data_IF_846463057678
#
_entry.id   IF_846463057678
#
_cell.length_a   1.000
_cell.length_b   1.000
_cell.length_c   1.000
_cell.angle_alpha   90.00
_cell.angle_beta   90.00
_cell.angle_gamma   90.00
#
_symmetry.space_group_name_H-M   'P 1'
#
loop_
_entity.id
_entity.type
_entity.pdbx_description
1 polymer ?
#
# COMPACT_ATOMS: atom_id res chain seq x y z
N UNK A 1 -27.09 -18.66 -53.43
CA UNK A 1 -26.63 -19.19 -51.80
C UNK A 1 -25.46 -18.46 -51.40
N UNK A 2 -25.94 -17.34 -50.69
CA UNK A 2 -24.90 -15.87 -50.45
C UNK A 2 -24.31 -16.42 -49.00
N UNK A 3 -23.25 -16.66 -49.29
CA UNK A 3 -22.47 -16.83 -47.87
C UNK A 3 -22.09 -15.45 -47.46
N UNK A 4 -22.82 -15.12 -46.33
CA UNK A 4 -22.26 -14.26 -45.09
C UNK A 4 -21.36 -14.37 -43.97
N UNK A 5 -20.76 -13.63 -44.39
CA UNK A 5 -19.15 -13.86 -43.48
C UNK A 5 -19.48 -13.40 -41.95
N UNK A 6 -20.04 -14.07 -41.06
CA UNK A 6 -20.01 -13.60 -39.77
C UNK A 6 -19.22 -13.19 -38.91
N UNK A 7 -18.41 -11.87 -38.88
CA UNK A 7 -17.16 -11.74 -38.21
C UNK A 7 -17.24 -11.69 -36.47
N UNK A 8 -16.68 -12.51 -36.04
CA UNK A 8 -17.22 -12.94 -34.57
C UNK A 8 -16.46 -11.08 -33.89
N UNK A 9 -17.38 -10.07 -33.09
CA UNK A 9 -16.70 -9.43 -32.54
C UNK A 9 -16.38 -10.26 -31.46
N UNK A 10 -15.10 -9.88 -30.89
CA UNK A 10 -14.22 -10.20 -29.97
C UNK A 10 -14.49 -9.14 -29.02
N UNK A 11 -15.53 -9.15 -27.91
CA UNK A 11 -15.20 -7.94 -27.05
C UNK A 11 -14.35 -8.25 -25.92
N UNK A 12 -13.08 -7.94 -26.28
CA UNK A 12 -12.35 -7.78 -25.25
C UNK A 12 -12.70 -7.77 -23.41
N UNK A 13 -13.33 -8.27 -22.91
CA UNK A 13 -14.28 -7.40 -21.35
C UNK A 13 -12.32 -7.17 -20.76
N UNK A 14 -12.40 -5.88 -20.86
CA UNK A 14 -11.93 -5.21 -19.69
C UNK A 14 -12.36 -5.12 -18.57
N UNK A 15 -11.66 -6.08 -17.77
CA UNK A 15 -12.64 -6.32 -16.17
C UNK A 15 -11.68 -5.30 -15.29
N UNK A 16 -12.63 -4.70 -14.81
CA UNK A 16 -12.37 -3.41 -13.95
C UNK A 16 -11.26 -3.81 -13.10
N UNK A 17 -9.99 -3.75 -12.36
CA UNK A 17 -9.48 -4.35 -11.50
C UNK A 17 -10.59 -3.79 -10.25
N UNK A 18 -10.52 -4.93 -8.86
CA UNK A 18 -11.41 -4.51 -7.59
C UNK A 18 -10.48 -3.19 -7.43
N UNK A 19 -11.25 -2.28 -6.35
CA UNK A 19 -11.02 -1.50 -5.77
C UNK A 19 -10.20 -1.93 -4.72
N UNK A 20 -9.03 -1.18 -4.15
CA UNK A 20 -8.39 -1.62 -3.00
C UNK A 20 -9.01 -1.13 -1.30
N UNK A 21 -9.54 -2.30 -0.66
CA UNK A 21 -10.40 -1.73 0.22
C UNK A 21 -9.45 -1.69 1.96
N UNK A 22 -9.51 -0.50 2.08
CA UNK A 22 -8.79 0.35 3.22
C UNK A 22 -9.31 -0.27 4.42
N UNK A 23 -9.07 -0.57 5.86
CA UNK A 23 -9.78 -1.47 7.04
C UNK A 23 -10.32 0.57 7.33
N UNK A 24 -11.39 -0.02 7.71
CA UNK A 24 -11.93 1.06 8.80
C UNK A 24 -10.98 1.57 10.00
N UNK A 25 -10.52 2.30 10.35
CA UNK A 25 -9.58 3.02 11.57
C UNK A 25 -10.11 4.26 11.95
N UNK A 26 -10.11 4.46 13.19
CA UNK A 26 -10.14 5.25 14.34
C UNK A 26 -8.90 6.03 14.54
N UNK A 27 -8.61 7.11 14.14
CA UNK A 27 -7.47 7.87 14.76
C UNK A 27 -8.10 8.81 16.41
N UNK A 28 -8.00 8.09 17.54
CA UNK A 28 -7.56 8.71 18.51
C UNK A 28 -6.19 9.15 19.12
N UNK A 29 -6.45 10.38 19.32
CA UNK A 29 -5.24 11.64 19.68
C UNK A 29 -4.39 10.88 20.59
N UNK A 30 -3.33 10.59 20.80
CA UNK A 30 -2.37 10.01 22.10
C UNK A 30 -2.69 8.76 22.64
N UNK A 31 -3.44 8.13 22.38
CA UNK A 31 -4.18 6.69 22.21
C UNK A 31 -2.95 5.43 21.86
N UNK A 32 -3.04 4.63 22.40
CA UNK A 32 -2.41 3.30 22.12
C UNK A 32 -3.07 2.68 21.63
N UNK A 33 -4.57 2.66 21.35
CA UNK A 33 -5.86 2.20 20.36
C UNK A 33 -5.90 3.52 19.43
N UNK A 34 -4.97 4.37 18.73
CA UNK A 34 -5.18 4.90 17.61
C UNK A 34 -4.84 3.71 16.41
N UNK A 35 -5.24 4.20 15.11
CA UNK A 35 -5.82 3.40 14.30
C UNK A 35 -4.87 4.38 13.36
N UNK A 36 -4.52 3.79 12.04
CA UNK A 36 -4.14 4.07 10.89
C UNK A 36 -3.81 3.48 9.98
N UNK A 37 -4.50 3.45 8.64
CA UNK A 37 -4.38 2.67 7.51
C UNK A 37 -3.41 2.46 7.28
N UNK A 38 -2.51 1.85 6.40
CA UNK A 38 -1.60 1.16 5.73
C UNK A 38 -2.03 0.57 4.45
N UNK A 39 -0.92 1.45 3.25
CA UNK A 39 -0.99 0.57 1.85
C UNK A 39 0.46 0.47 1.94
N UNK A 40 1.26 -0.56 1.26
CA UNK A 40 2.40 -0.50 0.70
C UNK A 40 2.41 -1.17 -0.70
N UNK A 41 3.12 -0.70 -1.44
CA UNK A 41 3.70 -1.34 -2.55
C UNK A 41 4.87 -2.19 -2.41
N UNK A 42 4.56 -3.01 -3.16
CA UNK A 42 5.72 -4.55 -3.08
C UNK A 42 6.02 -4.21 -4.05
N UNK A 43 7.75 -5.35 -4.45
CA UNK A 43 7.99 -5.26 -5.92
C UNK A 43 7.49 -6.69 -6.60
N UNK A 44 7.73 -6.41 -7.72
CA UNK A 44 6.32 -7.19 -8.88
C UNK A 44 5.21 -6.18 -9.46
N UNK A 45 4.87 -6.78 -10.28
CA UNK A 45 3.60 -5.89 -10.72
C UNK A 45 2.44 -5.86 -10.24
N UNK A 46 1.83 -4.99 -9.85
CA UNK A 46 0.53 -5.20 -8.95
C UNK A 46 0.64 -5.71 -7.89
N UNK A 47 1.77 -5.94 -7.22
CA UNK A 47 1.89 -6.80 -5.77
C UNK A 47 2.06 -5.35 -4.46
N UNK A 48 0.26 -5.92 -3.73
CA UNK A 48 0.95 -4.37 -2.70
C UNK A 48 -0.01 -5.58 -1.36
N UNK A 49 0.04 -4.69 -0.42
CA UNK A 49 0.19 -4.49 1.09
C UNK A 49 -1.30 -4.16 1.66
N UNK A 50 -2.40 -4.21 1.90
CA UNK A 50 -3.31 -3.56 3.09
C UNK A 50 -3.54 -3.67 4.45
N UNK A 51 -3.29 -2.53 5.07
CA UNK A 51 -3.55 -3.17 6.54
C UNK A 51 -3.84 -1.79 7.46
N UNK A 52 -3.27 -1.86 8.89
CA UNK A 52 -3.08 -0.94 9.79
C UNK A 52 -2.51 -1.08 10.67
N UNK A 53 -1.77 0.29 11.20
CA UNK A 53 -0.97 0.24 12.62
C UNK A 53 -1.74 0.80 13.35
N UNK A 54 -1.92 -0.01 14.43
CA UNK A 54 -2.37 0.71 15.75
C UNK A 54 -0.96 1.22 16.71
N UNK A 55 -1.27 2.46 16.92
CA UNK A 55 -0.29 2.93 18.08
C UNK A 55 -0.57 4.31 18.07
N UNK A 56 0.22 5.55 18.78
CA UNK A 56 0.35 6.63 18.60
C UNK A 56 1.79 7.20 17.92
N UNK A 57 2.27 6.51 18.96
CA UNK A 57 4.37 6.41 18.85
C UNK A 57 5.02 5.42 18.48
N UNK A 58 4.23 4.47 19.62
CA UNK A 58 5.09 2.92 18.53
C UNK A 58 3.49 1.97 18.61
N UNK A 59 4.00 0.90 18.09
CA UNK A 59 2.91 -0.26 18.67
C UNK A 59 2.86 -1.43 16.96
N UNK A 60 1.55 -1.66 16.85
CA UNK A 60 1.53 -3.15 15.74
C UNK A 60 1.20 -2.82 14.58
N UNK A 61 1.78 -3.17 13.32
CA UNK A 61 1.62 -3.10 11.88
C UNK A 61 0.71 -4.43 12.21
N UNK A 62 -0.50 -4.58 11.15
CA UNK A 62 -1.26 -6.00 10.59
C UNK A 62 -1.45 -5.37 8.95
N UNK A 63 -1.69 -6.35 8.50
CA UNK A 63 -2.00 -6.15 7.07
C UNK A 63 -1.75 -7.59 6.04
N UNK A 64 -2.65 -7.58 4.87
CA UNK A 64 -2.88 -8.31 3.94
C UNK A 64 -2.10 -8.00 2.56
N UNK A 65 -1.56 -9.35 2.03
CA UNK A 65 -1.35 -8.66 0.57
C UNK A 65 -2.37 -9.04 -0.01
N UNK A 66 -2.68 -8.63 -1.81
CA UNK A 66 -3.40 -8.56 -2.83
C UNK A 66 -3.51 -10.12 -3.22
N UNK A 67 -2.19 -11.25 -2.91
CA UNK A 67 -2.79 -12.34 -3.10
C UNK A 67 -3.35 -13.77 -1.57
N UNK A 68 -3.49 -12.39 -0.32
CA UNK A 68 -4.16 -12.97 0.98
C UNK A 68 -3.05 -13.87 1.88
N UNK A 69 -1.92 -13.07 1.84
CA UNK A 69 -1.09 -13.37 2.27
C UNK A 69 -0.88 -12.44 3.75
N UNK A 70 -0.90 -13.24 5.19
CA UNK A 70 -1.33 -12.15 5.96
C UNK A 70 0.62 -11.78 6.12
N UNK A 71 0.71 -10.43 7.07
CA UNK A 71 1.66 -9.64 7.60
C UNK A 71 1.20 -8.97 8.67
N UNK A 72 2.68 -9.26 10.01
CA UNK A 72 2.70 -8.92 11.25
C UNK A 72 3.95 -8.36 11.51
N UNK A 73 3.83 -6.97 12.59
CA UNK A 73 5.07 -5.99 12.16
C UNK A 73 4.70 -5.15 13.79
N UNK A 74 5.84 -4.24 13.75
CA UNK A 74 5.75 -3.14 15.05
C UNK A 74 6.14 -2.14 14.34
N UNK A 75 5.40 -0.78 14.77
CA UNK A 75 6.26 0.28 14.12
C UNK A 75 6.62 1.38 15.44
N UNK A 76 7.68 2.21 15.27
CA UNK A 76 7.64 3.48 16.24
C UNK A 76 7.93 4.71 15.36
N UNK A 77 7.94 5.64 16.32
CA UNK A 77 8.37 7.15 15.90
C UNK A 77 9.73 7.23 16.65
N UNK A 78 10.62 7.87 15.91
CA UNK A 78 12.13 8.11 16.73
C UNK A 78 12.41 9.70 17.33
N UNK A 79 12.92 9.92 18.27
CA UNK A 79 12.81 11.78 18.81
C UNK A 79 13.04 12.41 17.56
N UNK A 80 13.29 11.98 16.05
CA UNK A 80 13.94 12.96 15.22
C UNK A 80 12.13 13.28 14.54
N UNK A 81 11.02 12.58 14.70
CA UNK A 81 10.05 12.28 14.34
C UNK A 81 9.77 11.05 12.96
N UNK A 82 10.80 10.93 13.04
CA UNK A 82 11.34 9.54 11.62
C UNK A 82 10.08 8.35 11.95
N UNK A 83 9.45 7.81 11.15
CA UNK A 83 8.58 6.83 11.39
C UNK A 83 9.17 5.21 11.06
N UNK A 84 9.66 3.90 11.84
CA UNK A 84 10.24 3.05 11.75
C UNK A 84 9.53 1.92 11.40
N UNK A 85 9.76 0.77 10.33
CA UNK A 85 8.21 -0.38 10.51
C UNK A 85 9.00 -1.22 10.21
N UNK A 86 8.80 -2.35 10.79
CA UNK A 86 8.79 -3.77 10.14
C UNK A 86 8.25 -4.92 10.56
N UNK A 87 7.94 -5.84 9.26
CA UNK A 87 6.95 -7.23 9.23
C UNK A 87 7.46 -8.15 8.72
N UNK A 88 7.22 -9.23 8.82
CA UNK A 88 7.05 -10.59 8.39
C UNK A 88 5.13 -10.87 8.02
N UNK A 89 5.75 -12.01 6.65
CA UNK A 89 4.11 -12.41 6.22
C UNK A 89 4.98 -14.09 6.05
N UNK A 90 3.45 -14.81 6.66
CA UNK A 90 3.49 -15.93 6.24
C UNK A 90 3.95 -16.53 5.28
N UNK A 91 4.22 -16.54 4.27
CA UNK A 91 5.07 -16.58 3.20
C UNK A 91 6.42 -16.49 3.28
N UNK A 92 7.28 -15.97 4.76
CA UNK A 92 8.76 -15.76 4.66
C UNK A 92 9.16 -14.23 4.24
N UNK A 93 8.21 -13.47 3.82
CA UNK A 93 8.88 -12.47 3.15
C UNK A 93 8.82 -11.49 4.32
N UNK A 94 10.00 -10.62 4.37
CA UNK A 94 10.11 -9.64 5.75
C UNK A 94 10.43 -8.52 5.09
N UNK A 95 9.66 -7.19 5.32
CA UNK A 95 9.82 -5.65 5.01
C UNK A 95 10.72 -4.54 6.46
N UNK A 96 11.33 -3.63 6.01
CA UNK A 96 11.27 -2.61 6.91
C UNK A 96 11.42 -1.33 6.29
N UNK A 97 10.95 -0.79 6.87
CA UNK A 97 10.36 0.49 6.18
C UNK A 97 10.80 2.28 7.06
N UNK A 98 11.29 3.13 6.51
CA UNK A 98 11.41 4.23 6.93
C UNK A 98 10.59 5.14 6.43
N UNK A 99 9.44 6.16 7.06
CA UNK A 99 8.57 6.83 6.92
C UNK A 99 9.44 8.52 7.27
N UNK A 100 9.50 9.51 6.09
CA UNK A 100 10.64 10.20 6.27
C UNK A 100 9.78 11.53 5.37
N UNK A 101 8.54 11.40 5.09
CA UNK A 101 7.59 12.55 4.32
C UNK A 101 6.27 12.39 5.05
N UNK A 102 5.85 14.07 5.53
CA UNK A 102 4.57 13.82 5.51
C UNK A 102 3.58 15.07 4.80
N UNK A 103 2.69 14.47 3.98
CA UNK A 103 1.97 15.10 3.31
C UNK A 103 1.00 16.29 4.33
N UNK A 104 1.47 18.01 3.77
CA UNK A 104 0.81 18.68 4.32
C UNK A 104 -0.65 19.31 4.67
N UNK A 105 -1.43 18.48 3.34
CA UNK A 105 -2.82 18.46 3.22
C UNK A 105 -3.52 17.69 3.48
N UNK A 106 -3.16 16.19 3.47
CA UNK A 106 -3.34 14.86 3.73
C UNK A 106 -3.27 14.35 5.09
N UNK A 107 -1.98 15.33 5.57
CA UNK A 107 -1.89 14.31 6.46
C UNK A 107 -1.18 13.27 6.82
N UNK A 108 -0.98 12.46 5.36
CA UNK A 108 -0.74 11.25 4.63
C UNK A 108 0.76 11.31 5.05
N UNK A 109 1.63 10.67 5.28
CA UNK A 109 2.99 9.81 5.79
C UNK A 109 3.56 8.64 4.53
N UNK A 110 4.59 9.01 4.01
CA UNK A 110 5.24 8.37 2.68
C UNK A 110 6.45 7.98 3.32
N UNK A 111 6.93 6.69 3.18
CA UNK A 111 8.15 6.09 3.64
C UNK A 111 8.49 5.01 2.26
N UNK A 112 9.91 4.40 2.46
CA UNK A 112 10.19 3.19 1.64
C UNK A 112 11.36 2.82 2.38
N UNK A 113 11.26 1.36 1.70
CA UNK A 113 12.06 0.64 2.41
C UNK A 113 12.46 -0.82 1.69
N UNK A 114 13.26 -2.10 2.35
CA UNK A 114 13.17 -3.18 1.66
C UNK A 114 12.27 -4.11 2.08
N UNK A 115 12.43 -5.18 1.08
CA UNK A 115 11.53 -6.41 1.50
C UNK A 115 12.62 -7.42 1.08
N UNK A 116 12.96 -8.75 1.66
CA UNK A 116 13.73 -9.94 1.52
C UNK A 116 12.94 -10.36 0.21
N UNK A 117 14.69 -10.90 -0.52
CA UNK A 117 14.19 -11.02 -1.78
C UNK A 117 14.67 -10.33 -3.11
N UNK A 118 15.09 -9.02 -2.46
CA UNK A 118 15.95 -8.14 -3.44
C UNK A 118 14.52 -7.23 -4.03
N UNK A 119 13.96 -6.08 -3.27
CA UNK A 119 13.33 -5.10 -3.82
C UNK A 119 12.99 -3.80 -2.97
N UNK A 120 12.70 -3.13 -3.74
CA UNK A 120 12.13 -1.91 -2.49
C UNK A 120 10.37 -1.95 -2.55
N UNK A 121 10.16 -1.05 -1.48
CA UNK A 121 8.36 -1.08 -1.15
C UNK A 121 8.59 -0.03 -0.21
N UNK A 122 7.59 0.72 -1.36
CA UNK A 122 7.12 2.12 -0.85
C UNK A 122 5.46 2.16 0.06
N UNK A 123 5.97 2.87 0.76
CA UNK A 123 4.20 2.53 1.82
C UNK A 123 3.97 4.31 1.90
N UNK A 124 2.74 4.01 2.59
CA UNK A 124 1.55 4.84 3.06
C UNK A 124 0.71 4.49 3.92
N UNK A 125 0.36 5.63 4.70
CA UNK A 125 -0.24 5.68 6.34
C UNK A 125 -0.84 6.74 6.67
N UNK A 126 -2.04 6.53 7.09
CA UNK A 126 -2.77 8.55 7.60
C UNK A 126 -4.02 7.88 6.98
N UNK A 127 -4.78 9.05 8.22
CA UNK A 127 -6.19 9.07 8.04
C UNK A 127 -7.19 9.40 6.87
N UNK A 128 -6.68 9.84 5.96
CA UNK A 128 -6.79 10.59 5.31
C UNK A 128 -6.53 9.54 4.03
N UNK A 129 -6.02 8.46 3.73
CA UNK A 129 -4.95 8.14 2.64
C UNK A 129 -6.15 7.41 1.89
N UNK A 130 -7.03 6.94 2.26
CA UNK A 130 -8.58 6.40 0.80
C UNK A 130 -8.91 7.45 0.20
N UNK A 131 -8.79 8.84 0.93
CA UNK A 131 -8.98 10.24 -0.29
C UNK A 131 -8.32 10.16 -1.24
N UNK A 132 -7.06 9.83 -1.24
CA UNK A 132 -6.25 9.52 -1.53
C UNK A 132 -5.80 8.50 -2.53
N UNK A 133 -6.63 7.32 -2.96
CA UNK A 133 -6.65 6.28 -3.58
C UNK A 133 -8.04 6.46 -4.84
N UNK A 134 -7.69 6.18 -5.92
CA UNK A 134 -8.62 6.21 -6.54
C UNK A 134 -9.12 4.77 -6.70
N UNK A 135 -10.60 4.71 -7.47
CA UNK A 135 -11.37 3.59 -7.38
C UNK A 135 -10.39 2.14 -7.77
N UNK A 136 -9.51 2.18 -7.87
CA UNK A 136 -8.14 1.11 -8.75
C UNK A 136 -7.24 0.55 -7.25
N UNK A 137 -6.96 1.48 -6.30
CA UNK A 137 -6.22 1.63 -5.43
C UNK A 137 -4.61 2.34 -5.95
N UNK A 138 -4.64 3.08 -6.79
CA UNK A 138 -3.95 3.28 -7.78
C UNK A 138 -3.53 4.79 -7.99
N UNK A 139 -4.22 5.90 -7.54
CA UNK A 139 -3.83 7.94 -7.80
C UNK A 139 -4.56 8.31 -6.68
N UNK A 140 -3.87 9.36 -6.21
CA UNK A 140 -3.93 10.73 -6.28
C UNK A 140 -2.07 11.63 -6.43
N UNK A 141 -2.88 12.42 -7.34
CA UNK A 141 -1.41 13.71 -7.20
C UNK A 141 -0.27 12.72 -7.06
N UNK A 142 -0.14 11.98 -8.44
CA UNK A 142 1.79 12.26 -8.88
C UNK A 142 2.64 11.41 -8.63
N UNK A 143 2.16 10.24 -7.32
CA UNK A 143 3.27 9.58 -7.16
C UNK A 143 3.12 8.40 -6.27
N UNK A 144 1.45 8.43 -5.85
CA UNK A 144 1.07 6.93 -5.49
C UNK A 144 0.84 5.70 -6.23
N UNK A 145 2.20 5.17 -6.12
CA UNK A 145 1.91 4.16 -7.53
C UNK A 145 2.69 3.18 -7.24
N UNK A 146 1.99 1.66 -6.68
CA UNK A 146 2.36 0.14 -7.18
C UNK A 146 2.67 0.24 -8.34
N UNK A 147 3.65 -0.22 -8.84
CA UNK A 147 4.28 -0.75 -10.47
C UNK A 147 5.04 0.74 -10.64
N UNK A 148 5.15 1.52 -10.39
CA UNK A 148 6.41 2.74 -11.07
C UNK A 148 7.21 1.83 -10.83
N UNK A 149 7.73 1.04 -12.26
CA UNK A 149 9.07 0.33 -12.20
C UNK A 149 10.25 1.54 -11.83
N UNK A 150 10.85 1.29 -10.55
CA UNK A 150 12.00 2.25 -10.64
C UNK A 150 12.82 2.30 -12.08
N UNK A 151 12.60 3.99 -12.45
CA UNK A 151 13.28 4.17 -13.24
C UNK A 151 14.68 3.76 -13.36
N UNK A 152 14.74 2.77 -14.53
CA UNK A 152 16.49 2.14 -14.95
C UNK A 152 16.95 3.07 -15.26
N UNK A 153 18.04 4.10 -14.65
CA UNK A 153 19.20 5.14 -15.02
C UNK A 153 20.02 4.15 -15.93
N UNK A 154 19.26 4.94 -17.35
CA UNK A 154 20.23 4.77 -18.48
C UNK A 154 21.25 5.52 -18.45
#
# INVERSE_FOLDING_TARGET
MRLLCSIATLCAWAGAAPAMELPDCELIPGSPDSCSPIVACMPGDDTYLVGRLIGWDEGTLSGVTNAGTSCIGTWRVTGLGVGLARFACDDGLEGRLVYYYQDGETGTTHGRGLISGFGYIEAWSGHNIQQFLDLTGRRVDGDLMCGATPMLIS
#
